data_IF_753247929499
#
_entry.id   IF_753247929499
#
_cell.length_a   1.000
_cell.length_b   1.000
_cell.length_c   1.000
_cell.angle_alpha   90.00
_cell.angle_beta   90.00
_cell.angle_gamma   90.00
#
_symmetry.space_group_name_H-M   'P 1'
#
loop_
_entity.id
_entity.type
_entity.pdbx_description
1 polymer ?
#
# COMPACT_ATOMS: atom_id res chain seq x y z
N UNK A 1 2.45 -11.28 -6.57
CA UNK A 1 1.42 -11.18 -5.26
C UNK A 1 1.10 -12.66 -4.51
N UNK A 2 2.47 -12.98 -4.17
CA UNK A 2 2.48 -14.11 -3.30
C UNK A 2 2.10 -13.64 -1.67
N UNK A 3 1.53 -12.40 -1.59
CA UNK A 3 1.07 -12.04 0.37
C UNK A 3 -0.27 -11.76 0.47
N UNK A 4 -1.25 -12.59 -0.20
CA UNK A 4 -2.62 -12.60 -0.16
C UNK A 4 -3.01 -13.31 0.86
N UNK A 5 -2.12 -14.21 1.96
CA UNK A 5 -1.93 -14.98 3.26
C UNK A 5 -2.13 -13.55 4.00
N UNK A 6 -3.30 -13.42 4.90
CA UNK A 6 -3.37 -12.59 6.11
C UNK A 6 -2.49 -12.54 7.22
N UNK A 7 -1.91 -13.36 7.05
CA UNK A 7 -0.95 -13.93 8.48
C UNK A 7 0.64 -12.91 7.94
N UNK A 8 0.58 -12.88 6.49
CA UNK A 8 1.99 -12.09 5.52
C UNK A 8 2.03 -11.21 5.74
N UNK A 9 0.46 -10.64 5.50
CA UNK A 9 0.23 -9.26 5.81
C UNK A 9 0.23 -8.38 7.01
N UNK A 10 -0.16 -9.10 7.86
CA UNK A 10 0.08 -8.59 9.89
C UNK A 10 1.59 -8.85 9.96
N UNK A 11 2.60 -9.53 9.75
CA UNK A 11 3.59 -9.74 9.61
C UNK A 11 4.51 -8.50 9.07
N UNK A 12 4.13 -8.04 8.15
CA UNK A 12 4.89 -6.84 6.98
C UNK A 12 4.86 -5.74 8.43
N UNK A 13 4.00 -5.31 8.85
CA UNK A 13 3.67 -4.27 9.34
C UNK A 13 4.32 -4.57 11.36
N UNK A 14 4.50 -5.49 11.63
CA UNK A 14 4.82 -6.27 12.52
C UNK A 14 6.29 -5.90 12.40
N UNK A 15 7.07 -6.56 11.41
CA UNK A 15 8.20 -6.66 10.72
C UNK A 15 9.39 -5.25 10.27
N UNK A 16 8.05 -4.51 10.20
CA UNK A 16 8.74 -3.02 9.22
C UNK A 16 8.38 -1.55 9.43
N UNK A 17 7.48 -1.44 9.78
CA UNK A 17 6.62 -0.75 10.60
C UNK A 17 6.95 -0.06 12.09
N UNK A 18 8.54 0.46 11.79
CA UNK A 18 9.63 1.20 12.90
C UNK A 18 8.81 2.18 13.41
N UNK A 19 8.35 2.85 12.43
CA UNK A 19 8.17 4.38 13.02
C UNK A 19 6.55 4.57 13.31
N UNK A 20 5.62 3.83 13.14
CA UNK A 20 4.44 4.08 13.38
C UNK A 20 3.81 2.34 13.28
N UNK A 21 3.09 1.87 14.20
CA UNK A 21 2.89 0.47 14.20
C UNK A 21 1.81 0.11 12.93
N UNK A 22 1.30 0.71 12.93
CA UNK A 22 -0.36 1.22 11.56
C UNK A 22 -0.10 1.45 10.31
N UNK A 23 1.57 1.72 10.50
CA UNK A 23 1.99 2.63 9.11
C UNK A 23 3.08 2.24 8.80
N UNK A 24 3.05 2.59 6.85
CA UNK A 24 4.63 2.50 6.75
C UNK A 24 5.28 3.53 5.58
N UNK A 25 6.24 3.90 6.68
CA UNK A 25 7.01 5.01 5.56
C UNK A 25 7.82 4.67 4.45
N UNK A 26 8.06 5.42 3.39
CA UNK A 26 8.82 4.49 2.07
C UNK A 26 10.54 4.27 2.03
N UNK A 27 10.66 4.64 3.32
CA UNK A 27 11.85 4.19 3.88
C UNK A 27 11.66 2.58 4.44
N UNK A 28 10.81 2.04 5.45
CA UNK A 28 10.43 1.06 6.05
C UNK A 28 9.85 0.25 4.76
N UNK A 29 9.35 0.68 3.74
CA UNK A 29 8.77 0.05 2.39
C UNK A 29 9.70 -0.79 1.50
N UNK A 30 10.99 0.66 1.41
CA UNK A 30 11.80 -0.15 0.51
C UNK A 30 12.62 -0.98 1.48
N UNK A 31 12.58 -1.28 2.68
CA UNK A 31 13.43 -2.07 3.56
C UNK A 31 12.72 -3.48 3.15
N UNK A 32 11.24 -3.46 3.61
CA UNK A 32 10.37 -4.90 3.16
C UNK A 32 10.67 -5.17 2.02
N UNK A 33 10.55 -4.49 1.13
CA UNK A 33 11.13 -4.60 -0.19
C UNK A 33 12.32 -5.42 -0.90
N UNK A 34 13.29 -4.92 0.21
CA UNK A 34 15.06 -5.41 -0.12
C UNK A 34 14.74 -6.77 0.81
N UNK A 35 14.16 -6.96 1.41
CA UNK A 35 14.38 -8.44 2.59
C UNK A 35 13.37 -9.54 2.43
N UNK A 36 12.28 -9.27 1.40
CA UNK A 36 11.45 -10.17 0.61
C UNK A 36 12.25 -10.64 -0.84
N UNK A 37 13.45 -10.47 -1.28
CA UNK A 37 14.13 -10.79 -2.21
C UNK A 37 14.33 -11.71 -2.68
N UNK A 38 13.75 -12.97 -3.29
CA UNK A 38 14.12 -14.42 -3.91
C UNK A 38 15.35 -14.00 -4.36
N UNK A 39 16.52 -14.48 -4.10
CA UNK A 39 17.70 -15.29 -5.05
C UNK A 39 17.53 -15.22 -6.22
N UNK A 40 18.17 -14.74 -7.59
CA UNK A 40 18.18 -14.81 -9.06
C UNK A 40 16.58 -15.13 -9.45
N UNK A 41 15.80 -14.45 -9.11
CA UNK A 41 14.45 -13.35 -9.32
C UNK A 41 14.43 -12.47 -9.91
N UNK A 42 14.83 -11.63 -11.08
CA UNK A 42 14.80 -10.30 -11.48
C UNK A 42 13.52 -10.05 -11.84
N UNK A 43 12.60 -10.63 -12.17
CA UNK A 43 11.82 -10.62 -12.39
C UNK A 43 10.51 -10.17 -11.50
N UNK A 44 10.54 -11.06 -10.53
CA UNK A 44 9.38 -11.14 -9.52
C UNK A 44 10.08 -9.98 -8.79
N UNK A 45 11.45 -9.48 -8.63
CA UNK A 45 11.70 -8.61 -7.86
C UNK A 45 10.83 -7.09 -8.35
N UNK A 46 11.44 -6.76 -9.68
CA UNK A 46 10.79 -5.79 -10.51
C UNK A 46 9.23 -5.36 -10.77
N UNK A 47 8.79 -6.41 -10.62
CA UNK A 47 6.87 -6.46 -11.02
C UNK A 47 6.85 -5.99 -8.89
N UNK A 48 7.27 -6.78 -7.92
CA UNK A 48 6.50 -6.52 -6.65
C UNK A 48 6.96 -5.32 -6.24
N UNK A 49 8.16 -5.00 -6.44
CA UNK A 49 8.81 -3.44 -6.42
C UNK A 49 7.68 -2.40 -7.11
N UNK A 50 7.89 -2.49 -8.43
CA UNK A 50 6.48 -1.73 -9.24
C UNK A 50 5.45 -1.73 -8.23
N UNK A 51 4.56 -2.99 -7.72
CA UNK A 51 3.32 -3.22 -7.59
C UNK A 51 3.74 -2.40 -6.26
N UNK A 52 4.59 -1.96 -5.11
CA UNK A 52 4.24 -1.35 -3.76
C UNK A 52 4.73 -0.60 -4.04
N UNK A 53 5.60 0.43 -5.00
CA UNK A 53 6.35 1.26 -5.18
C UNK A 53 4.56 2.21 -5.78
N UNK A 54 4.13 1.90 -6.63
CA UNK A 54 2.52 2.46 -7.48
C UNK A 54 1.61 2.36 -6.58
N UNK A 55 1.41 1.45 -5.63
CA UNK A 55 0.39 1.34 -4.23
C UNK A 55 0.68 2.56 -3.31
N UNK A 56 2.03 2.92 -2.89
CA UNK A 56 2.80 3.60 -1.82
C UNK A 56 2.83 4.82 -2.73
N UNK A 57 2.97 5.38 -3.99
CA UNK A 57 2.86 6.87 -4.58
C UNK A 57 1.40 6.77 -4.80
N UNK A 58 0.52 6.46 -4.85
CA UNK A 58 -1.23 6.95 -4.72
C UNK A 58 -2.42 6.45 -3.43
N UNK A 59 -1.58 6.04 -1.91
CA UNK A 59 -2.13 5.44 -0.97
C UNK A 59 -1.48 6.31 -0.02
N UNK A 60 -0.36 6.88 -0.10
CA UNK A 60 0.15 7.39 0.90
C UNK A 60 -0.52 8.79 1.24
N UNK A 61 -0.58 8.79 2.91
CA UNK A 61 -1.18 10.10 3.22
C UNK A 61 0.10 11.37 2.95
N UNK A 62 -0.72 12.78 3.14
CA UNK A 62 0.28 13.57 3.14
C UNK A 62 1.50 13.63 3.95
N UNK A 63 1.50 12.92 5.05
CA UNK A 63 3.11 13.07 5.70
C UNK A 63 3.64 11.51 5.39
N UNK A 64 3.53 11.14 4.31
CA UNK A 64 4.19 10.09 3.84
C UNK A 64 3.82 8.62 4.36
N UNK A 65 3.06 8.38 4.85
CA UNK A 65 2.64 7.27 5.34
C UNK A 65 1.79 6.60 4.86
N UNK A 66 2.04 5.18 4.20
CA UNK A 66 0.81 3.98 3.56
C UNK A 66 0.71 3.37 5.09
N UNK A 67 -0.62 3.84 5.56
CA UNK A 67 -1.49 3.10 6.63
C UNK A 67 -1.85 1.55 5.85
N UNK A 68 -1.87 0.93 7.30
CA UNK A 68 -2.28 -0.70 7.17
C UNK A 68 -3.38 -1.04 6.52
N UNK A 69 -4.63 -0.35 6.60
CA UNK A 69 -5.86 -0.46 6.50
C UNK A 69 -5.70 -0.18 4.89
N UNK A 70 -5.31 0.84 4.36
CA UNK A 70 -5.54 0.95 2.77
C UNK A 70 -4.86 0.06 2.18
N UNK A 71 -3.71 -0.45 2.51
CA UNK A 71 -2.91 -1.55 2.32
C UNK A 71 -4.20 -2.67 2.10
N UNK A 72 -4.86 -3.16 3.38
CA UNK A 72 -6.07 -3.83 3.29
C UNK A 72 -7.08 -3.74 2.63
N UNK A 73 -7.06 -2.57 2.13
CA UNK A 73 -8.48 -2.37 1.50
C UNK A 73 -8.08 -2.69 -0.05
N UNK A 74 -6.95 -2.83 -0.63
CA UNK A 74 -6.45 -2.66 -1.74
C UNK A 74 -6.35 -4.30 -1.95
N UNK A 75 -6.33 -4.92 -1.17
CA UNK A 75 -6.18 -6.27 -1.10
C UNK A 75 -7.89 -7.10 -1.01
N UNK A 76 -8.54 -6.16 -0.53
CA UNK A 76 -9.96 -7.13 -0.07
C UNK A 76 -10.98 -6.28 -1.05
N UNK A 77 -10.54 -5.19 -2.48
CA UNK A 77 -10.54 -4.85 -3.33
C UNK A 77 -11.57 -2.93 -2.88
N UNK A 78 -12.18 -3.28 -2.00
CA UNK A 78 -12.88 -2.01 -1.38
C UNK A 78 -12.11 -0.96 -0.87
N UNK A 79 -10.36 -0.60 -1.98
CA UNK A 79 -10.12 1.06 -1.70
C UNK A 79 -10.63 1.56 -3.23
N UNK A 80 -11.17 0.63 -4.10
CA UNK A 80 -11.81 1.29 -5.26
C UNK A 80 -13.34 1.86 -5.20
N UNK A 81 -13.61 1.05 -4.33
CA UNK A 81 -15.04 1.82 -4.05
C UNK A 81 -15.01 2.93 -3.32
N UNK A 82 -14.47 2.96 -2.08
CA UNK A 82 -13.72 4.67 -1.50
C UNK A 82 -13.31 5.63 -2.96
N UNK A 83 -12.58 5.15 -3.69
CA UNK A 83 -12.36 6.41 -4.23
C UNK A 83 -12.76 6.39 -5.25
N UNK A 84 -14.19 5.64 -5.70
CA UNK A 84 -14.87 6.08 -6.34
C UNK A 84 -16.23 6.98 -5.67
N UNK A 85 -16.24 6.47 -4.54
CA UNK A 85 -17.50 7.48 -3.81
C UNK A 85 -16.76 8.98 -3.69
N UNK A 86 -15.21 8.96 -3.15
CA UNK A 86 -14.59 10.38 -3.01
C UNK A 86 -14.58 10.66 -4.58
N UNK A 87 -14.37 10.89 -6.05
CA UNK A 87 -14.82 11.07 -6.85
C UNK A 87 -16.02 11.89 -7.18
N UNK A 88 -17.17 11.26 -6.86
CA UNK A 88 -18.65 11.13 -6.78
C UNK A 88 -18.85 12.41 -5.82
N UNK A 89 -18.26 11.97 -4.96
CA UNK A 89 -18.72 13.25 -3.65
C UNK A 89 -17.84 14.48 -4.28
N UNK A 90 -16.78 15.00 -4.79
CA UNK A 90 -15.94 15.27 -5.31
C UNK A 90 -16.70 16.47 -6.53
N UNK A 91 -17.11 15.65 -7.45
CA UNK A 91 -17.99 16.28 -8.71
C UNK A 91 -19.33 16.81 -8.49
N UNK A 92 -20.15 16.52 -6.69
CA UNK A 92 -20.96 16.55 -6.31
C UNK A 92 -20.61 18.57 -6.20
N UNK A 93 -19.83 18.27 -5.02
CA UNK A 93 -19.31 19.90 -4.08
C UNK A 93 -19.12 20.95 -5.04
N UNK A 94 -18.85 20.23 -6.69
CA UNK A 94 -18.23 21.13 -7.54
C UNK A 94 -19.58 21.75 -8.63
N UNK A 95 -20.60 20.89 -8.33
CA UNK A 95 -21.63 21.12 -9.00
C UNK A 95 -22.87 21.81 -8.13
N UNK A 96 -22.75 21.90 -6.88
CA UNK A 96 -23.50 23.13 -6.12
C UNK A 96 -22.87 23.96 -5.74
N UNK A 97 -21.37 24.51 -6.50
CA UNK A 97 -20.87 25.79 -6.45
C UNK A 97 -21.05 26.64 -7.37
#
# INVERSE_FOLDING_TARGET
MKLAVPEKFEEIFKKHAHTKPDALTGKELQEMLQANREPKDFKGWLGGLTEWKVLYSLCKDKDGFLHKDTVRAVYDGSLFERLEQERKAKKEFTKKK
#
